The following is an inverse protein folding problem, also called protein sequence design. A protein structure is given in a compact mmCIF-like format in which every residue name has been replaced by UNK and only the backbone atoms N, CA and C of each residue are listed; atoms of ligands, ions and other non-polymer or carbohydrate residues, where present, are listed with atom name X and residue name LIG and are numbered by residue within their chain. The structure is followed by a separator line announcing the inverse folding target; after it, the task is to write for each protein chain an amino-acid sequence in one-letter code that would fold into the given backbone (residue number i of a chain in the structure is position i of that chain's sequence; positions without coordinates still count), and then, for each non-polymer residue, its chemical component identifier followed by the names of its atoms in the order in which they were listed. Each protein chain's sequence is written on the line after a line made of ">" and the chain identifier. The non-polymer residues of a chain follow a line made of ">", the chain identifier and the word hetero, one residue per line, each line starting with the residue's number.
data_IF_946154346265
#
_entry.id   IF_946154346265
#
_cell.length_a   1.000
_cell.length_b   1.000
_cell.length_c   1.000
_cell.angle_alpha   90.00
_cell.angle_beta   90.00
_cell.angle_gamma   90.00
#
_symmetry.space_group_name_H-M   'P 1'
#
loop_
_entity.id
_entity.type
_entity.pdbx_description
1 polymer ?
#
# COMPACT_ATOMS: atom_id res chain seq x y z
N UNK A 1 15.86 31.23 -79.93
CA UNK A 1 16.84 30.66 -80.06
C UNK A 1 17.82 31.25 -78.86
N UNK A 2 18.01 30.69 -77.85
CA UNK A 2 19.05 29.65 -77.23
C UNK A 2 19.95 30.39 -76.50
N UNK A 3 20.30 30.53 -74.87
CA UNK A 3 20.26 29.57 -74.61
C UNK A 3 19.97 29.53 -72.79
N UNK A 4 19.03 28.30 -72.58
CA UNK A 4 18.97 27.88 -71.25
C UNK A 4 20.18 27.07 -71.26
N UNK A 5 21.05 26.51 -69.39
CA UNK A 5 21.21 25.95 -69.18
C UNK A 5 22.99 26.00 -69.06
N UNK A 6 23.51 25.50 -67.85
CA UNK A 6 25.15 25.87 -66.71
C UNK A 6 24.90 27.39 -65.90
N UNK A 7 23.90 27.07 -64.62
CA UNK A 7 25.19 27.26 -63.44
C UNK A 7 24.60 27.14 -62.61
N UNK A 8 23.46 26.23 -62.06
CA UNK A 8 23.08 25.98 -61.00
C UNK A 8 22.94 24.78 -60.48
N UNK A 9 24.75 24.49 -60.57
CA UNK A 9 25.15 23.20 -59.48
C UNK A 9 26.59 23.38 -58.81
N UNK A 10 27.06 24.63 -58.06
CA UNK A 10 27.81 24.86 -57.03
C UNK A 10 27.40 25.65 -55.86
N UNK A 11 25.54 25.32 -55.85
CA UNK A 11 25.28 26.07 -54.64
C UNK A 11 24.05 25.17 -53.66
N UNK A 12 24.68 24.16 -53.98
CA UNK A 12 23.44 22.67 -53.79
C UNK A 12 24.69 21.93 -52.83
N UNK A 13 26.27 21.54 -53.06
CA UNK A 13 27.10 20.83 -52.45
C UNK A 13 27.50 21.49 -51.22
N UNK A 14 27.51 22.50 -50.67
CA UNK A 14 28.02 23.40 -49.57
C UNK A 14 27.04 23.20 -48.54
N UNK A 15 25.77 22.97 -48.36
CA UNK A 15 25.08 23.17 -47.43
C UNK A 15 24.72 21.17 -46.73
N UNK A 16 25.43 20.39 -47.37
CA UNK A 16 25.49 18.97 -47.07
C UNK A 16 26.74 18.72 -45.88
N UNK A 17 26.94 19.48 -45.30
CA UNK A 17 27.81 19.56 -44.48
C UNK A 17 27.25 19.91 -42.84
N UNK A 18 26.19 19.81 -42.88
CA UNK A 18 25.54 19.82 -41.37
C UNK A 18 25.89 18.73 -40.90
N UNK A 19 26.91 19.10 -39.73
CA UNK A 19 27.79 17.89 -38.98
C UNK A 19 26.79 17.30 -38.18
N UNK A 20 26.84 16.20 -38.98
CA UNK A 20 25.94 14.78 -38.65
C UNK A 20 25.60 14.95 -37.08
N UNK A 21 24.52 14.64 -36.60
CA UNK A 21 23.69 15.37 -35.34
C UNK A 21 24.45 14.18 -34.33
N UNK A 22 25.00 14.92 -33.37
CA UNK A 22 25.58 14.17 -31.96
C UNK A 22 24.44 13.53 -31.23
N UNK A 23 24.46 12.12 -31.66
CA UNK A 23 23.34 11.94 -31.10
C UNK A 23 22.72 11.63 -29.35
N UNK A 24 23.88 11.62 -28.46
CA UNK A 24 23.86 12.23 -27.63
C UNK A 24 23.07 13.33 -27.16
N UNK A 25 23.46 14.16 -28.01
CA UNK A 25 23.19 15.74 -27.90
C UNK A 25 21.53 15.66 -28.44
N UNK A 26 21.02 15.30 -29.27
CA UNK A 26 20.03 15.31 -29.37
C UNK A 26 18.82 14.44 -28.55
N UNK A 27 19.46 13.45 -27.58
CA UNK A 27 18.75 12.70 -27.05
C UNK A 27 19.08 13.68 -25.32
N UNK A 28 20.06 14.49 -25.07
CA UNK A 28 19.75 15.13 -24.01
C UNK A 28 18.79 16.36 -24.09
N UNK A 29 18.90 16.61 -25.39
CA UNK A 29 18.03 17.99 -25.60
C UNK A 29 16.38 17.22 -25.63
N UNK A 30 16.39 16.03 -25.58
CA UNK A 30 14.89 15.61 -25.48
C UNK A 30 13.78 15.70 -27.13
N UNK A 31 15.06 15.58 -27.94
CA UNK A 31 14.75 15.63 -29.84
C UNK A 31 14.53 13.90 -29.77
N UNK A 32 13.48 13.34 -28.98
CA UNK A 32 13.57 12.04 -29.36
C UNK A 32 13.20 11.69 -30.96
N UNK A 33 12.09 12.08 -31.35
CA UNK A 33 11.52 11.95 -32.86
C UNK A 33 13.38 11.68 -33.88
N UNK A 34 14.29 12.98 -33.55
CA UNK A 34 14.84 13.01 -34.17
C UNK A 34 16.01 11.83 -33.99
N UNK A 35 16.31 11.54 -32.36
CA UNK A 35 17.28 10.58 -32.46
C UNK A 35 16.59 9.25 -33.14
N UNK A 36 15.66 8.81 -33.20
CA UNK A 36 14.63 8.05 -34.24
C UNK A 36 15.18 7.57 -35.54
N UNK A 37 14.84 8.96 -36.04
CA UNK A 37 14.80 8.83 -37.08
C UNK A 37 16.41 8.93 -37.97
N UNK A 38 17.70 9.32 -37.15
CA UNK A 38 18.79 9.38 -37.64
C UNK A 38 20.03 9.11 -36.39
N UNK A 39 19.57 8.13 -35.83
CA UNK A 39 20.88 7.58 -34.92
C UNK A 39 20.88 5.93 -34.21
N UNK A 40 19.36 5.04 -35.40
CA UNK A 40 19.35 4.05 -35.26
C UNK A 40 20.89 2.96 -35.21
N UNK A 41 21.45 3.23 -35.85
CA UNK A 41 23.02 2.47 -36.19
C UNK A 41 23.90 3.12 -35.63
N UNK A 42 23.53 4.25 -35.12
CA UNK A 42 24.81 4.35 -33.89
C UNK A 42 24.84 4.39 -32.68
N UNK A 43 23.32 4.24 -31.71
CA UNK A 43 22.55 3.87 -30.58
C UNK A 43 22.50 2.17 -30.68
N UNK A 44 23.34 1.25 -31.26
CA UNK A 44 23.18 0.09 -31.08
C UNK A 44 24.32 -1.13 -30.63
N UNK A 45 25.42 -0.28 -30.01
CA UNK A 45 26.84 -1.08 -29.51
C UNK A 45 26.74 -1.01 -28.47
N UNK A 46 26.04 -0.67 -27.71
CA UNK A 46 26.77 -0.91 -25.97
C UNK A 46 25.26 -0.90 -25.60
N UNK A 47 25.50 -1.08 -24.38
CA UNK A 47 24.13 -1.41 -23.65
C UNK A 47 23.25 -0.24 -23.19
N UNK A 48 24.15 1.20 -22.56
CA UNK A 48 24.09 2.53 -22.55
C UNK A 48 23.69 3.18 -24.00
N UNK A 49 23.93 2.64 -24.82
CA UNK A 49 23.56 3.44 -26.29
C UNK A 49 22.00 2.61 -26.74
N UNK A 50 21.90 1.39 -26.41
CA UNK A 50 20.93 0.61 -26.46
C UNK A 50 19.33 1.02 -25.66
N UNK A 51 19.92 1.25 -24.55
CA UNK A 51 19.02 1.81 -23.73
C UNK A 51 18.43 3.16 -24.14
N UNK A 52 19.17 4.49 -25.00
CA UNK A 52 19.33 5.91 -25.41
C UNK A 52 18.24 5.57 -26.75
N UNK A 53 18.48 4.25 -26.91
CA UNK A 53 17.42 4.09 -28.85
C UNK A 53 16.45 3.51 -28.00
N UNK A 54 15.99 2.83 -26.98
CA UNK A 54 14.70 2.19 -26.38
C UNK A 54 14.20 3.43 -26.16
N UNK A 55 14.95 4.28 -25.06
CA UNK A 55 13.84 5.63 -24.21
C UNK A 55 13.72 6.56 -25.78
N UNK A 56 14.54 6.63 -26.28
CA UNK A 56 14.07 7.72 -27.60
C UNK A 56 12.77 6.79 -28.38
N UNK A 57 12.80 5.69 -29.02
CA UNK A 57 11.78 5.10 -29.46
C UNK A 57 10.56 5.12 -28.48
N UNK A 58 10.35 4.98 -26.84
CA UNK A 58 9.55 5.56 -25.92
C UNK A 58 8.80 6.61 -26.23
N UNK A 59 9.88 7.31 -26.38
CA UNK A 59 9.43 9.01 -25.52
C UNK A 59 8.80 9.83 -27.09
N UNK A 60 9.35 9.72 -28.20
CA UNK A 60 8.63 9.69 -29.62
C UNK A 60 7.30 9.33 -29.64
N UNK A 61 6.82 8.42 -29.06
CA UNK A 61 5.79 7.90 -29.01
C UNK A 61 4.73 8.41 -27.86
N UNK A 62 5.14 8.54 -26.74
CA UNK A 62 4.72 8.35 -24.68
C UNK A 62 5.41 9.55 -24.64
N UNK A 63 5.14 10.89 -24.72
CA UNK A 63 5.18 12.33 -24.02
C UNK A 63 6.33 11.89 -22.58
N UNK A 64 7.37 12.46 -22.24
CA UNK A 64 7.77 12.45 -20.67
C UNK A 64 6.95 12.59 -19.55
N UNK A 65 6.06 13.54 -19.65
CA UNK A 65 5.30 14.13 -18.92
C UNK A 65 4.08 12.75 -18.38
N UNK A 66 3.86 12.41 -19.72
CA UNK A 66 2.50 10.98 -19.86
C UNK A 66 3.45 10.17 -19.09
N UNK A 67 4.61 9.53 -19.45
CA UNK A 67 4.78 8.53 -18.58
C UNK A 67 5.34 8.86 -17.33
N UNK A 68 5.50 10.31 -16.72
CA UNK A 68 5.48 10.22 -15.56
C UNK A 68 4.23 10.41 -14.49
N UNK A 69 3.28 10.78 -15.47
CA UNK A 69 2.28 10.70 -15.34
C UNK A 69 1.55 9.42 -14.38
N UNK A 70 1.62 8.43 -15.96
CA UNK A 70 1.61 6.86 -15.46
C UNK A 70 2.18 6.82 -14.40
N UNK A 71 3.14 6.67 -14.23
CA UNK A 71 4.02 5.88 -12.95
C UNK A 71 3.81 6.82 -11.62
N UNK A 72 3.64 8.23 -11.69
CA UNK A 72 3.30 8.90 -10.30
C UNK A 72 2.04 8.21 -10.12
N UNK A 73 0.75 8.58 -10.63
CA UNK A 73 -0.73 8.10 -10.51
C UNK A 73 -0.27 6.43 -10.00
N UNK A 74 -0.37 4.96 -11.05
CA UNK A 74 -0.11 4.07 -10.19
C UNK A 74 0.45 3.81 -9.42
N UNK A 75 1.85 4.13 -9.49
CA UNK A 75 2.97 3.63 -8.04
C UNK A 75 2.34 4.49 -6.50
N UNK A 76 1.83 6.05 -6.79
CA UNK A 76 0.69 6.57 -5.56
C UNK A 76 -0.41 6.58 -5.24
N UNK A 77 -1.62 6.45 -6.10
CA UNK A 77 -3.01 6.22 -6.02
C UNK A 77 -3.46 4.52 -5.80
N UNK A 78 -2.75 4.11 -7.25
CA UNK A 78 -3.07 3.21 -7.60
C UNK A 78 -4.49 3.41 -9.05
N UNK A 79 -4.16 2.60 -10.14
CA UNK A 79 -4.61 2.87 -11.42
C UNK A 79 -6.12 2.94 -11.53
N UNK A 80 -6.44 1.55 -10.47
CA UNK A 80 -8.17 1.91 -10.36
C UNK A 80 -8.95 2.46 -9.29
N UNK A 81 -8.24 2.89 -9.04
CA UNK A 81 -8.89 4.25 -7.82
C UNK A 81 -8.93 5.90 -8.58
N UNK A 82 -7.58 5.78 -9.22
CA UNK A 82 -7.86 7.16 -10.07
C UNK A 82 -8.94 6.82 -11.13
N UNK A 83 -9.30 5.63 -12.06
CA UNK A 83 -9.93 5.54 -13.18
C UNK A 83 -11.50 5.33 -12.41
N UNK A 84 -11.60 4.96 -11.80
CA UNK A 84 -13.55 5.28 -10.70
C UNK A 84 -13.26 6.42 -10.42
N UNK A 85 -12.33 7.53 -9.63
CA UNK A 85 -12.81 8.81 -9.20
C UNK A 85 -12.87 9.69 -10.45
N UNK A 86 -11.77 10.05 -11.33
CA UNK A 86 -11.93 10.40 -12.53
C UNK A 86 -13.04 10.20 -13.57
N UNK A 87 -13.59 8.94 -13.80
CA UNK A 87 -13.78 8.06 -14.89
C UNK A 87 -12.95 8.14 -16.64
N UNK A 88 -11.54 8.67 -16.16
CA UNK A 88 -10.88 8.67 -17.19
C UNK A 88 -9.65 7.65 -17.20
N UNK A 89 -9.29 6.99 -18.42
CA UNK A 89 -8.53 5.96 -18.06
C UNK A 89 -6.91 6.61 -17.99
N UNK A 90 -6.27 6.18 -17.49
CA UNK A 90 -4.88 6.08 -16.74
C UNK A 90 -3.76 6.79 -18.49
N UNK A 91 -3.97 5.09 -19.10
CA UNK A 91 -3.07 5.08 -19.96
C UNK A 91 -3.77 4.64 -21.44
N UNK A 92 -3.97 4.68 -22.40
CA UNK A 92 -3.91 4.40 -23.91
C UNK A 92 -3.54 3.14 -24.10
N UNK A 93 -3.83 2.23 -24.91
CA UNK A 93 -3.88 1.12 -25.47
C UNK A 93 -2.33 1.01 -26.34
N UNK A 94 -1.90 2.13 -26.95
CA UNK A 94 -0.84 2.66 -27.62
C UNK A 94 0.44 2.84 -26.19
N UNK A 95 -0.38 3.68 -25.94
CA UNK A 95 1.12 3.82 -24.42
C UNK A 95 1.18 2.65 -23.99
N UNK A 96 0.01 1.82 -23.56
CA UNK A 96 0.77 0.96 -22.81
C UNK A 96 1.37 -0.54 -23.84
N UNK A 97 1.34 -0.40 -25.05
CA UNK A 97 2.12 -1.11 -26.06
C UNK A 97 3.91 -0.53 -26.60
N UNK A 98 3.83 0.93 -26.38
CA UNK A 98 5.30 1.45 -26.42
C UNK A 98 6.03 1.58 -25.31
N UNK A 99 5.13 1.50 -23.86
CA UNK A 99 6.28 0.91 -22.48
C UNK A 99 6.57 -0.39 -22.28
N UNK A 100 5.21 -1.36 -22.46
CA UNK A 100 6.00 -2.53 -22.65
C UNK A 100 7.20 -2.93 -23.98
N UNK A 101 6.90 -2.39 -24.63
CA UNK A 101 8.14 -2.53 -25.89
C UNK A 101 9.31 -2.03 -25.25
N UNK A 102 9.34 -0.78 -24.77
CA UNK A 102 10.66 -0.47 -24.25
C UNK A 102 11.44 -1.10 -22.92
N UNK A 103 10.20 -2.04 -22.37
CA UNK A 103 10.85 -2.66 -21.53
C UNK A 103 11.29 -3.98 -21.84
N UNK A 104 10.71 -4.96 -22.91
CA UNK A 104 11.46 -5.81 -23.61
C UNK A 104 12.68 -5.33 -23.93
N UNK A 105 12.78 -4.06 -24.46
CA UNK A 105 14.13 -4.05 -24.94
C UNK A 105 15.37 -3.25 -24.16
N UNK A 106 14.77 -3.05 -23.10
CA UNK A 106 15.99 -2.86 -21.79
C UNK A 106 15.82 -3.92 -20.66
N UNK A 107 15.31 -4.56 -20.45
CA UNK A 107 15.40 -5.53 -19.34
C UNK A 107 16.36 -6.23 -18.56
N UNK A 108 17.14 -6.35 -20.00
CA UNK A 108 18.13 -7.20 -19.90
C UNK A 108 19.59 -6.70 -20.26
N UNK A 109 19.76 -5.05 -20.33
CA UNK A 109 21.22 -3.99 -20.38
C UNK A 109 21.28 -4.12 -19.09
N UNK A 110 22.97 -3.99 -18.68
CA UNK A 110 23.60 -4.57 -17.79
C UNK A 110 23.99 -2.90 -17.32
N UNK A 111 23.65 -1.86 -17.08
CA UNK A 111 23.50 -0.61 -16.88
C UNK A 111 23.79 0.05 -15.30
N UNK A 112 25.41 -0.01 -15.18
CA UNK A 112 25.88 0.05 -13.65
C UNK A 112 26.20 1.41 -12.85
N UNK A 113 26.45 1.85 -14.04
CA UNK A 113 27.20 3.67 -14.07
C UNK A 113 26.38 4.81 -14.31
N UNK A 114 25.63 4.68 -14.51
CA UNK A 114 24.57 5.88 -15.03
C UNK A 114 22.99 6.00 -13.83
N UNK A 115 22.99 6.52 -13.31
CA UNK A 115 22.29 6.72 -12.38
C UNK A 115 21.07 7.06 -12.42
N UNK A 116 20.44 7.79 -13.55
CA UNK A 116 19.28 8.07 -14.43
C UNK A 116 18.82 7.35 -15.04
N UNK A 117 19.59 6.23 -15.61
CA UNK A 117 19.18 5.38 -16.27
C UNK A 117 18.42 4.16 -15.69
N UNK A 118 19.28 3.82 -14.54
CA UNK A 118 18.88 2.69 -13.42
C UNK A 118 17.36 3.35 -13.10
N UNK A 119 17.01 4.75 -12.77
CA UNK A 119 15.99 5.11 -12.38
C UNK A 119 14.91 5.12 -13.04
N UNK A 120 15.17 5.15 -14.20
CA UNK A 120 14.03 5.55 -15.70
C UNK A 120 13.65 3.82 -16.16
N UNK A 121 14.76 2.75 -16.05
CA UNK A 121 14.53 1.49 -15.67
C UNK A 121 13.60 0.90 -15.08
N UNK A 122 14.10 1.40 -13.41
CA UNK A 122 13.04 0.66 -12.68
C UNK A 122 11.80 1.24 -12.81
N UNK A 123 11.67 2.75 -13.17
CA UNK A 123 10.25 3.61 -13.58
C UNK A 123 9.50 2.16 -14.39
N UNK A 124 9.95 2.05 -15.59
CA UNK A 124 9.19 1.90 -17.08
C UNK A 124 9.38 0.41 -16.66
N UNK A 125 10.05 -0.51 -15.89
CA UNK A 125 9.61 -1.98 -15.14
C UNK A 125 8.30 -1.85 -14.50
N UNK A 126 8.18 -1.13 -13.36
CA UNK A 126 7.40 -0.72 -12.45
C UNK A 126 5.70 -0.54 -13.23
N UNK A 127 5.82 0.17 -14.33
CA UNK A 127 4.79 0.49 -14.98
C UNK A 127 4.40 -0.94 -16.21
N UNK A 128 5.60 -1.53 -16.75
CA UNK A 128 4.92 -2.60 -17.39
C UNK A 128 4.56 -4.06 -16.38
N UNK A 129 5.64 -3.82 -15.30
CA UNK A 129 4.98 -5.31 -14.60
C UNK A 129 3.72 -5.09 -13.33
N UNK A 130 3.74 -3.73 -13.18
CA UNK A 130 2.78 -3.75 -12.05
C UNK A 130 1.55 -3.12 -12.22
N UNK A 131 1.51 -1.86 -12.74
CA UNK A 131 0.63 -1.13 -13.19
C UNK A 131 -0.04 -1.54 -14.38
N UNK A 132 0.66 -2.24 -15.48
CA UNK A 132 -0.11 -2.59 -16.85
C UNK A 132 -1.12 -4.02 -16.62
N UNK A 133 -0.02 -4.70 -16.07
CA UNK A 133 -0.35 -6.46 -16.06
C UNK A 133 -1.13 -6.68 -14.80
N UNK A 134 -0.73 -5.84 -13.58
CA UNK A 134 -1.54 -6.51 -12.60
C UNK A 134 -3.49 -5.79 -12.67
N UNK A 135 -3.50 -4.91 -13.00
CA UNK A 135 -4.75 -4.13 -13.21
C UNK A 135 -5.32 -5.40 -14.01
N UNK A 136 -5.18 -5.83 -15.13
CA UNK A 136 -5.85 -6.50 -16.26
C UNK A 136 -5.95 -8.21 -15.25
N UNK A 137 -5.08 -8.79 -14.54
CA UNK A 137 -4.99 -9.87 -13.83
C UNK A 137 -6.09 -10.19 -12.76
N UNK A 138 -6.62 -9.17 -12.22
CA UNK A 138 -7.94 -9.65 -10.88
C UNK A 138 -9.02 -10.84 -11.75
N UNK A 139 -9.03 -11.11 -12.11
CA UNK A 139 -10.21 -12.08 -12.89
C UNK A 139 -9.68 -13.23 -11.74
N UNK A 140 -8.54 -13.81 -11.42
CA UNK A 140 -8.30 -15.32 -11.14
C UNK A 140 -7.82 -15.41 -9.69
N UNK A 141 -6.92 -14.22 -8.92
CA UNK A 141 -6.44 -14.40 -7.85
C UNK A 141 -5.17 -14.85 -7.44
N UNK A 142 -4.51 -15.48 -8.57
CA UNK A 142 -3.31 -16.17 -8.51
C UNK A 142 -2.15 -14.58 -8.53
N UNK A 143 -1.83 -14.65 -7.61
CA UNK A 143 -0.85 -13.26 -7.07
C UNK A 143 0.27 -14.45 -7.73
N UNK A 144 1.13 -14.11 -9.00
CA UNK A 144 2.35 -14.41 -9.22
C UNK A 144 3.42 -13.27 -8.51
N UNK A 145 4.16 -14.16 -7.72
CA UNK A 145 5.26 -13.98 -7.52
C UNK A 145 5.81 -12.39 -7.24
N UNK A 146 5.03 -11.93 -6.28
CA UNK A 146 5.17 -10.37 -6.23
C UNK A 146 6.68 -9.76 -5.75
N UNK A 147 7.28 -10.75 -5.44
CA UNK A 147 8.89 -10.91 -4.52
C UNK A 147 9.96 -10.10 -5.45
N UNK A 148 9.80 -10.38 -6.73
CA UNK A 148 10.83 -10.60 -7.29
C UNK A 148 10.83 -9.32 -7.92
N UNK A 149 9.35 -9.00 -8.49
CA UNK A 149 9.24 -7.47 -9.24
C UNK A 149 9.82 -6.32 -8.52
N UNK A 150 9.13 -6.58 -7.19
CA UNK A 150 9.67 -5.58 -5.99
C UNK A 150 11.06 -5.35 -5.40
N UNK A 151 11.80 -6.85 -5.73
CA UNK A 151 12.83 -6.64 -5.63
C UNK A 151 13.79 -6.03 -6.67
N UNK A 152 13.64 -6.18 -8.25
CA UNK A 152 14.18 -5.69 -8.87
C UNK A 152 13.94 -3.75 -9.08
N UNK A 153 12.72 -3.58 -8.86
CA UNK A 153 12.20 -2.02 -8.75
C UNK A 153 13.09 -1.61 -7.87
N UNK A 154 13.30 -2.13 -6.87
CA UNK A 154 14.32 -1.80 -5.48
C UNK A 154 15.65 -1.37 -5.54
N UNK A 155 16.59 -2.65 -6.00
CA UNK A 155 18.00 -2.73 -6.23
C UNK A 155 17.83 -2.02 -7.63
N UNK A 156 16.89 -1.17 -8.22
CA UNK A 156 17.58 -0.17 -9.38
C UNK A 156 17.58 1.34 -8.75
N UNK A 157 16.37 1.53 -7.91
CA UNK A 157 16.49 2.45 -7.46
C UNK A 157 17.04 2.77 -6.30
N UNK A 158 17.69 1.83 -5.80
CA UNK A 158 18.91 2.02 -4.78
C UNK A 158 20.16 2.33 -4.94
N UNK A 159 20.12 1.17 -6.17
CA UNK A 159 21.67 1.58 -7.24
C UNK A 159 22.10 3.45 -7.69
N UNK A 160 20.32 3.74 -8.26
CA UNK A 160 20.74 5.16 -8.37
C UNK A 160 20.61 6.12 -7.20
N UNK A 161 20.23 5.70 -6.17
CA UNK A 161 20.16 6.45 -5.03
C UNK A 161 21.72 6.44 -4.37
N UNK A 162 22.17 5.80 -4.34
CA UNK A 162 23.54 5.39 -3.79
C UNK A 162 24.44 5.65 -4.31
N UNK A 163 24.20 5.80 -6.07
CA UNK A 163 25.22 6.99 -6.97
C UNK A 163 24.83 7.87 -7.13
N UNK A 164 23.80 8.32 -7.18
CA UNK A 164 23.62 10.00 -6.91
C UNK A 164 22.55 10.48 -5.64
N UNK A 165 23.57 10.50 -4.43
CA UNK A 165 23.09 10.96 -3.37
C UNK A 165 21.93 12.40 -3.55
N UNK A 166 21.82 13.52 -4.35
CA UNK A 166 21.10 14.17 -4.88
C UNK A 166 19.85 14.17 -5.75
N UNK A 167 19.85 12.71 -6.07
CA UNK A 167 18.66 12.28 -6.58
C UNK A 167 17.35 12.43 -5.47
N UNK A 168 17.10 13.58 -5.56
CA UNK A 168 15.91 13.63 -4.56
C UNK A 168 14.57 12.38 -5.06
N UNK A 169 14.51 11.77 -6.33
CA UNK A 169 13.10 11.15 -6.61
C UNK A 169 13.74 9.65 -6.28
N UNK A 170 15.09 8.78 -6.34
CA UNK A 170 15.49 7.85 -6.40
C UNK A 170 15.25 7.82 -4.64
N UNK A 171 15.32 8.90 -3.96
CA UNK A 171 16.02 8.93 -2.10
C UNK A 171 14.18 8.57 -1.83
N UNK A 172 13.19 9.37 -2.68
CA UNK A 172 12.02 9.81 -2.28
C UNK A 172 11.16 8.09 -2.65
N UNK A 173 11.48 7.67 -4.02
CA UNK A 173 11.15 5.93 -4.05
C UNK A 173 11.28 4.95 -3.22
N UNK A 174 12.30 5.00 -3.03
CA UNK A 174 13.13 4.19 -2.00
C UNK A 174 13.04 4.35 -0.32
N UNK A 175 12.79 5.44 0.16
CA UNK A 175 12.53 5.81 1.19
C UNK A 175 10.62 5.42 1.65
N UNK A 176 9.75 5.84 0.53
CA UNK A 176 8.56 5.69 0.57
C UNK A 176 8.30 4.05 0.74
N UNK A 177 9.16 3.10 0.46
CA UNK A 177 8.98 1.74 1.32
C UNK A 177 9.20 1.27 2.50
N UNK A 178 9.74 2.75 3.18
CA UNK A 178 10.00 2.60 4.65
C UNK A 178 8.53 2.78 5.44
N UNK A 179 8.10 3.10 5.05
CA UNK A 179 6.09 3.64 5.60
C UNK A 179 5.10 2.21 5.05
N UNK A 180 4.07 1.82 6.30
CA UNK A 180 3.33 1.21 6.02
C UNK A 180 2.14 2.14 6.94
N UNK A 181 1.14 1.92 5.80
CA UNK A 181 -0.26 2.47 6.02
C UNK A 181 -0.96 1.51 7.63
N UNK A 182 -1.51 2.56 8.69
CA UNK A 182 -2.15 1.68 9.61
C UNK A 182 -3.26 2.33 10.01
N UNK A 183 -4.46 1.40 9.84
CA UNK A 183 -5.70 2.00 10.21
C UNK A 183 -5.78 2.03 11.71
N UNK A 184 -6.06 3.11 12.62
CA UNK A 184 -6.62 3.24 13.59
C UNK A 184 -8.02 2.80 14.01
N UNK A 185 -8.60 1.46 14.75
CA UNK A 185 -9.62 1.31 14.82
C UNK A 185 -10.37 2.42 16.03
N UNK A 186 -11.91 2.86 15.12
CA UNK A 186 -12.47 4.02 15.86
C UNK A 186 -12.38 5.51 15.33
N UNK A 187 -10.90 5.72 14.92
CA UNK A 187 -10.69 6.94 13.89
C UNK A 187 -10.72 6.59 12.57
N UNK A 188 -11.95 7.55 11.91
CA UNK A 188 -12.26 7.58 10.85
C UNK A 188 -11.34 8.52 9.52
N UNK A 189 -10.76 9.18 10.48
CA UNK A 189 -9.71 9.80 9.57
C UNK A 189 -7.93 8.86 10.01
N UNK A 190 -8.10 7.83 11.18
CA UNK A 190 -6.86 7.86 11.05
C UNK A 190 -6.01 6.81 10.02
N UNK A 191 -5.83 7.23 9.12
CA UNK A 191 -4.92 6.53 8.39
C UNK A 191 -3.47 7.51 8.87
N UNK A 192 -2.45 6.80 9.68
CA UNK A 192 -1.27 7.00 10.09
C UNK A 192 -0.38 6.20 9.33
N UNK A 193 1.17 7.02 8.93
CA UNK A 193 2.26 6.19 8.69
C UNK A 193 2.97 5.95 9.88
N UNK A 194 3.30 4.55 9.64
CA UNK A 194 4.72 4.11 10.82
C UNK A 194 5.81 3.69 9.51
N UNK A 195 6.87 3.92 10.42
CA UNK A 195 7.98 3.46 9.99
C UNK A 195 8.19 1.71 9.91
N UNK A 196 8.10 0.86 8.86
CA UNK A 196 8.51 -0.24 9.17
C UNK A 196 9.69 -0.77 8.77
N UNK A 197 10.83 -0.15 8.04
CA UNK A 197 12.00 0.14 7.76
C UNK A 197 13.06 1.04 7.98
N UNK A 198 13.26 0.82 9.24
CA UNK A 198 14.38 1.61 9.45
C UNK A 198 15.62 2.21 8.89
N UNK A 199 16.34 1.19 7.97
CA UNK A 199 16.88 1.20 7.17
C UNK A 199 17.29 2.17 5.86
N UNK A 200 15.53 2.17 5.05
CA UNK A 200 15.12 2.94 4.14
C UNK A 200 14.61 4.59 4.07
N UNK A 201 14.04 5.00 6.09
CA UNK A 201 13.69 6.01 6.13
C UNK A 201 14.73 7.13 6.10
N UNK A 202 16.46 6.44 6.11
CA UNK A 202 17.19 8.57 5.86
C UNK A 202 16.81 8.37 4.81
N UNK A 203 16.46 7.37 3.98
CA UNK A 203 16.36 8.25 1.97
C UNK A 203 15.08 9.28 2.24
N UNK A 204 13.59 9.13 3.07
CA UNK A 204 12.69 9.51 2.69
C UNK A 204 12.92 11.02 3.41
N UNK A 205 13.72 10.96 4.35
CA UNK A 205 14.37 12.46 5.18
C UNK A 205 15.22 12.87 4.30
N UNK A 206 15.74 12.71 3.64
CA UNK A 206 17.17 12.99 2.91
C UNK A 206 16.53 13.24 1.73
N UNK A 207 15.60 12.75 0.96
CA UNK A 207 14.96 13.86 0.03
C UNK A 207 13.80 15.17 0.21
N UNK A 208 13.18 14.84 1.40
CA UNK A 208 12.80 15.74 1.90
C UNK A 208 13.22 17.37 2.22
N UNK A 209 14.70 16.97 2.86
CA UNK A 209 15.53 18.08 3.42
C UNK A 209 15.93 18.60 2.16
N UNK A 210 16.10 17.77 0.70
CA UNK A 210 16.37 18.36 -0.74
C UNK A 210 15.63 18.76 -1.47
N UNK A 211 14.42 19.15 -0.66
CA UNK A 211 12.87 19.75 -1.38
C UNK A 211 12.31 18.97 -2.07
N UNK A 212 11.59 17.46 -2.00
CA UNK A 212 11.19 17.17 -2.53
C UNK A 212 9.71 16.74 -1.79
N UNK A 213 8.82 17.62 -2.57
CA UNK A 213 7.47 17.93 -2.11
C UNK A 213 6.79 16.73 -1.33
N UNK A 214 6.45 15.46 -2.03
CA UNK A 214 5.70 14.66 -1.35
C UNK A 214 6.71 14.23 -0.32
N UNK A 215 8.28 13.87 -0.02
CA UNK A 215 8.37 13.31 0.58
C UNK A 215 8.74 14.32 2.03
N UNK A 216 8.56 15.20 1.73
CA UNK A 216 7.72 16.42 3.19
C UNK A 216 6.91 15.92 3.87
N UNK A 217 5.86 15.92 2.59
CA UNK A 217 4.07 15.27 2.65
C UNK A 217 4.44 14.17 3.99
N UNK A 218 5.31 13.13 3.60
CA UNK A 218 5.36 11.97 4.32
C UNK A 218 6.34 11.65 5.81
N UNK A 219 7.45 12.80 5.54
CA UNK A 219 7.96 13.04 6.61
C UNK A 219 7.42 13.94 7.72
N UNK A 220 6.65 14.47 7.57
CA UNK A 220 5.51 15.20 8.48
C UNK A 220 4.19 14.54 8.75
N UNK A 221 3.68 13.68 8.17
CA UNK A 221 2.92 12.97 8.66
C UNK A 221 3.20 11.17 9.59
N UNK A 222 4.62 11.22 9.13
CA UNK A 222 5.24 10.43 10.28
C UNK A 222 5.37 10.81 11.51
N UNK A 223 5.93 12.20 11.30
CA UNK A 223 6.03 12.97 12.77
C UNK A 223 5.03 13.18 13.50
N UNK A 224 4.17 13.68 13.24
CA UNK A 224 2.90 13.68 13.34
C UNK A 224 2.32 13.00 13.76
N UNK A 225 2.48 11.72 12.97
CA UNK A 225 2.28 10.16 14.26
C UNK A 225 2.58 9.79 15.30
N UNK A 226 4.07 10.29 15.54
CA UNK A 226 4.92 10.29 16.42
C UNK A 226 4.62 10.96 18.01
N UNK A 227 4.39 12.18 17.31
CA UNK A 227 3.72 13.03 18.48
C UNK A 227 2.61 12.93 18.86
N UNK A 228 1.43 12.07 18.35
CA UNK A 228 -0.11 11.79 18.64
C UNK A 228 0.16 10.17 19.55
N UNK A 229 1.04 9.41 19.21
CA UNK A 229 1.56 8.16 19.68
C UNK A 229 2.07 8.70 21.35
N UNK A 230 3.04 9.77 21.27
CA UNK A 230 3.73 10.16 22.71
C UNK A 230 3.03 10.81 23.66
N UNK A 231 1.54 11.53 23.29
CA UNK A 231 1.03 12.21 23.42
C UNK A 231 0.04 10.86 24.19
N UNK A 232 -0.66 10.27 23.25
CA UNK A 232 -1.34 9.33 23.63
C UNK A 232 -0.83 8.02 24.86
N UNK A 233 0.61 8.16 24.93
CA UNK A 233 1.00 7.04 25.68
C UNK A 233 1.39 7.70 26.93
N UNK A 234 1.52 9.19 26.80
CA UNK A 234 1.14 9.95 28.32
C UNK A 234 0.06 10.13 29.23
N UNK A 235 -0.55 10.65 28.20
CA UNK A 235 -2.09 10.45 28.38
C UNK A 235 -2.42 8.74 29.15
N UNK A 236 -2.16 7.95 28.72
CA UNK A 236 -2.30 6.78 29.13
C UNK A 236 -1.64 6.39 30.66
N UNK A 237 -0.61 6.93 30.94
CA UNK A 237 0.64 6.96 31.60
C UNK A 237 -0.28 7.66 33.11
N UNK A 238 -0.45 8.60 32.27
CA UNK A 238 -1.74 9.87 33.59
C UNK A 238 -3.20 9.31 34.17
N UNK A 239 -3.33 7.85 33.60
CA UNK A 239 -4.41 7.18 33.90
C UNK A 239 -5.35 7.66 33.17
N UNK A 240 -5.42 7.82 31.82
CA UNK A 240 -6.72 8.81 31.33
C UNK A 240 -7.41 7.31 30.75
N UNK A 241 -8.29 6.85 30.79
CA UNK A 241 -9.57 5.63 30.08
C UNK A 241 -9.46 5.40 29.04
N UNK A 242 -9.72 6.75 28.45
CA UNK A 242 -9.61 6.84 26.61
C UNK A 242 -8.90 6.54 26.19
N UNK A 243 -7.45 6.72 26.70
CA UNK A 243 -6.21 6.58 26.44
C UNK A 243 -5.82 5.01 26.49
N UNK A 244 -5.55 4.62 27.55
CA UNK A 244 -5.77 3.41 27.98
C UNK A 244 -6.31 2.55 27.27
N UNK A 245 -7.65 2.49 26.74
CA UNK A 245 -8.52 2.06 25.72
C UNK A 245 -7.76 1.78 24.45
N UNK A 246 -7.60 2.98 23.96
CA UNK A 246 -6.77 3.17 22.63
C UNK A 246 -5.59 2.79 22.29
N UNK A 247 -4.67 2.61 23.48
CA UNK A 247 -3.19 1.77 23.73
C UNK A 247 -3.69 0.53 23.06
N UNK A 248 -4.47 -0.31 24.10
CA UNK A 248 -5.00 -1.78 23.63
C UNK A 248 -5.31 -1.55 22.01
N UNK A 249 -6.20 -0.98 21.72
CA UNK A 249 -6.45 -1.05 20.03
C UNK A 249 -5.26 -1.09 19.26
N UNK A 250 -4.65 -0.46 19.64
CA UNK A 250 -3.37 -0.10 18.50
C UNK A 250 -2.59 -1.60 18.47
N UNK A 251 -2.21 -1.84 20.20
CA UNK A 251 -1.61 -3.30 20.26
C UNK A 251 -2.39 -4.35 20.00
N UNK A 252 -3.86 -4.53 19.44
CA UNK A 252 -4.85 -5.49 18.68
C UNK A 252 -3.80 -5.49 17.06
N UNK A 253 -3.27 -4.12 16.59
CA UNK A 253 -3.30 -4.24 15.12
C UNK A 253 -1.87 -4.42 14.68
N UNK A 254 -1.10 -3.75 16.08
CA UNK A 254 0.11 -4.09 15.87
C UNK A 254 0.88 -5.52 16.06
N UNK A 255 0.42 -6.32 16.51
CA UNK A 255 0.78 -7.65 16.96
C UNK A 255 0.18 -8.38 16.27
N UNK A 256 0.71 -9.21 14.72
CA UNK A 256 -0.19 -10.22 14.21
C UNK A 256 -0.42 -11.70 14.86
N UNK A 257 0.59 -11.56 15.62
CA UNK A 257 0.44 -13.51 16.17
C UNK A 257 -0.50 -13.45 17.41
N UNK A 258 -1.11 -14.19 17.05
CA UNK A 258 -2.14 -14.95 17.73
C UNK A 258 -1.37 -15.85 18.90
N UNK A 259 -1.50 -15.92 20.42
CA UNK A 259 -2.30 -14.93 21.32
C UNK A 259 -1.61 -13.64 22.04
N UNK A 260 -0.74 -13.66 21.17
CA UNK A 260 0.63 -12.25 21.49
C UNK A 260 -0.28 -11.57 22.00
N UNK A 261 -1.18 -11.42 20.66
CA UNK A 261 -2.00 -9.37 20.54
C UNK A 261 -2.78 -9.57 21.53
N UNK A 262 -3.31 -10.23 22.23
CA UNK A 262 -4.65 -10.24 22.89
C UNK A 262 -3.74 -10.45 24.75
N UNK A 263 -2.97 -11.10 24.67
CA UNK A 263 -2.15 -10.70 26.25
C UNK A 263 -1.89 -9.49 26.57
N UNK A 264 -0.89 -8.95 24.82
CA UNK A 264 -0.53 -7.31 25.08
C UNK A 264 -1.44 -6.34 25.51
N UNK A 265 -2.97 -6.54 24.73
CA UNK A 265 -3.97 -5.44 24.57
C UNK A 265 -4.49 -5.96 26.07
N UNK A 266 -4.89 -6.77 26.52
CA UNK A 266 -5.42 -6.85 27.55
C UNK A 266 -4.99 -6.08 29.17
N UNK A 267 -4.04 -5.94 29.76
CA UNK A 267 -3.97 -4.95 30.60
C UNK A 267 -4.56 -3.67 30.36
N UNK A 268 -4.26 -3.14 29.03
CA UNK A 268 -5.26 -1.89 28.68
C UNK A 268 -6.39 -1.65 28.84
N UNK A 269 -7.40 -2.79 28.10
CA UNK A 269 -8.25 -2.75 28.21
C UNK A 269 -8.87 -2.92 29.66
N UNK A 270 -8.13 -4.17 31.06
CA UNK A 270 -8.51 -4.10 32.03
C UNK A 270 -8.67 -2.77 33.36
N UNK A 271 -7.33 -1.99 32.78
CA UNK A 271 -7.34 -0.76 33.42
C UNK A 271 -7.96 0.20 33.13
N UNK A 272 -8.68 0.34 31.59
CA UNK A 272 -9.54 1.17 31.16
C UNK A 272 -10.65 1.04 31.59
N UNK A 273 -11.45 0.08 31.36
CA UNK A 273 -12.48 -0.66 32.38
C UNK A 273 -12.66 -0.35 33.58
N UNK A 274 -11.46 -0.42 34.30
CA UNK A 274 -11.81 -0.17 36.10
C UNK A 274 -11.95 1.33 36.17
N UNK A 275 -11.41 2.00 34.90
CA UNK A 275 -11.46 3.87 35.33
C UNK A 275 -12.55 4.10 34.63
N UNK A 276 -13.36 3.46 34.02
CA UNK A 276 -14.88 3.45 33.55
C UNK A 276 -14.84 3.96 32.58
N UNK A 277 -14.19 3.75 31.63
CA UNK A 277 -13.71 3.31 30.01
C UNK A 277 -15.16 2.18 29.98
N UNK A 278 -16.54 2.82 29.67
CA UNK A 278 -17.36 1.39 29.39
C UNK A 278 -17.13 0.31 27.87
N UNK A 279 -17.18 1.56 26.87
CA UNK A 279 -16.13 0.06 25.61
C UNK A 279 -15.33 -0.71 25.80
N UNK A 280 -14.66 -0.61 26.19
CA UNK A 280 -13.53 -1.86 27.21
C UNK A 280 -14.12 -2.98 27.75
N UNK A 281 -15.66 -2.94 28.34
CA UNK A 281 -15.95 -4.34 28.55
C UNK A 281 -16.12 -5.02 27.17
N UNK A 282 -16.46 -4.69 26.06
CA UNK A 282 -16.93 -5.41 25.04
C UNK A 282 -15.50 -6.28 24.12
N UNK A 283 -14.33 -4.76 24.29
CA UNK A 283 -13.02 -5.94 23.82
C UNK A 283 -12.58 -6.42 25.06
N UNK A 284 -12.58 -6.57 26.31
CA UNK A 284 -12.51 -7.48 27.42
C UNK A 284 -13.00 -8.40 27.02
N UNK A 285 -14.15 -8.69 26.56
CA UNK A 285 -14.88 -9.91 26.26
C UNK A 285 -14.66 -10.86 25.51
N UNK A 286 -14.17 -9.68 24.06
CA UNK A 286 -13.26 -10.33 23.26
C UNK A 286 -11.75 -10.66 23.41
N UNK A 287 -10.80 -10.23 24.16
CA UNK A 287 -9.87 -10.82 24.48
C UNK A 287 -9.94 -11.65 25.47
N UNK A 288 -10.61 -12.06 26.59
CA UNK A 288 -10.80 -12.96 27.13
C UNK A 288 -11.30 -14.08 26.43
N UNK A 289 -12.21 -14.28 25.00
CA UNK A 289 -12.67 -15.30 24.84
C UNK A 289 -11.60 -15.83 23.25
N UNK A 290 -10.17 -15.05 22.91
CA UNK A 290 -8.95 -15.40 22.00
C UNK A 290 -8.49 -15.92 23.09
N UNK A 291 -8.12 -15.84 24.70
CA UNK A 291 -7.12 -16.20 25.48
C UNK A 291 -7.66 -17.60 25.93
N UNK A 292 -9.08 -17.86 25.54
CA UNK A 292 -9.78 -19.08 26.22
C UNK A 292 -9.87 -18.75 27.83
N UNK A 293 -10.11 -18.05 28.21
CA UNK A 293 -10.23 -17.13 29.92
C UNK A 293 -11.53 -17.35 29.93
N UNK A 294 -12.35 -18.39 30.01
CA UNK A 294 -13.76 -18.76 30.12
C UNK A 294 -14.81 -18.26 31.27
N UNK A 295 -14.15 -18.02 32.31
CA UNK A 295 -14.43 -17.66 33.94
C UNK A 295 -14.67 -16.50 33.41
N UNK A 296 -13.57 -15.68 32.77
CA UNK A 296 -13.72 -13.85 32.72
C UNK A 296 -14.35 -13.72 31.32
N UNK A 297 -14.32 -14.41 30.27
CA UNK A 297 -15.45 -14.20 29.05
C UNK A 297 -16.73 -14.30 29.91
N UNK A 298 -17.21 -15.24 30.59
CA UNK A 298 -18.54 -15.57 31.05
C UNK A 298 -19.04 -13.88 32.00
N UNK A 299 -18.26 -13.62 32.75
CA UNK A 299 -18.13 -12.71 33.80
C UNK A 299 -18.63 -11.41 32.76
N UNK A 300 -17.65 -11.42 31.50
CA UNK A 300 -17.82 -9.84 30.46
C UNK A 300 -19.26 -10.08 30.30
N UNK A 301 -19.50 -11.04 29.95
CA UNK A 301 -20.93 -11.11 29.08
C UNK A 301 -22.52 -10.89 30.39
N UNK A 302 -22.22 -11.34 31.15
CA UNK A 302 -23.29 -10.94 32.20
C UNK A 302 -23.26 -9.43 32.72
N UNK A 303 -21.98 -8.79 32.37
CA UNK A 303 -22.14 -7.71 32.51
C UNK A 303 -22.71 -6.86 31.51
N UNK A 304 -21.96 -7.09 30.37
CA UNK A 304 -22.76 -6.85 29.04
C UNK A 304 -24.33 -7.00 28.90
N UNK A 305 -24.63 -8.22 29.17
CA UNK A 305 -26.41 -8.46 29.41
C UNK A 305 -27.02 -7.48 30.08
N UNK A 306 -26.24 -6.89 31.35
CA UNK A 306 -26.81 -5.94 32.31
C UNK A 306 -27.15 -4.69 32.01
N UNK A 307 -26.21 -4.44 30.25
CA UNK A 307 -26.31 -3.10 29.97
C UNK A 307 -27.63 -3.45 28.13
N UNK A 308 -28.21 -4.51 28.39
CA UNK A 308 -29.11 -4.71 27.59
C UNK A 308 -28.24 -5.37 26.26
N UNK A 309 -27.38 -5.99 26.13
CA UNK A 309 -26.65 -6.62 25.35
C UNK A 309 -26.81 -7.80 24.53
N UNK A 310 -27.93 -7.67 23.86
CA UNK A 310 -28.31 -8.89 23.06
C UNK A 310 -27.80 -9.71 22.38
N UNK A 311 -26.42 -9.78 22.37
CA UNK A 311 -25.32 -10.44 22.20
C UNK A 311 -24.78 -11.01 23.08
N UNK A 312 -24.53 -10.44 23.44
CA UNK A 312 -24.12 -10.85 25.52
C UNK A 312 -24.68 -11.96 25.90
N UNK A 313 -26.57 -11.64 25.43
CA UNK A 313 -27.40 -12.31 26.51
C UNK A 313 -27.24 -13.69 25.61
N UNK A 314 -27.58 -13.64 24.48
CA UNK A 314 -27.31 -15.24 23.59
C UNK A 314 -26.54 -16.32 23.72
N UNK A 315 -24.70 -15.47 23.75
CA UNK A 315 -23.65 -16.46 24.31
C UNK A 315 -24.36 -16.70 25.29
N UNK A 316 -24.79 -16.15 26.66
CA UNK A 316 -24.93 -16.95 27.65
C UNK A 316 -25.58 -17.53 27.80
N UNK A 317 -27.07 -17.78 26.53
CA UNK A 317 -27.54 -18.80 26.35
C UNK A 317 -26.87 -20.36 25.94
N UNK A 318 -26.02 -19.87 25.13
CA UNK A 318 -25.38 -21.12 24.45
C UNK A 318 -24.36 -21.70 25.95
N UNK A 319 -23.94 -20.87 26.41
CA UNK A 319 -22.65 -21.05 27.75
C UNK A 319 -23.54 -22.14 28.53
N UNK A 320 -25.27 -21.84 29.38
CA UNK A 320 -25.59 -22.25 30.17
C UNK A 320 -26.26 -23.89 29.44
N UNK A 321 -26.50 -23.88 27.87
CA UNK A 321 -26.83 -25.14 27.60
C UNK A 321 -25.17 -26.00 27.12
N UNK A 322 -24.35 -25.36 26.98
CA UNK A 322 -23.53 -25.95 27.14
C UNK A 322 -23.00 -26.88 28.53
N UNK A 323 -23.20 -26.40 29.48
CA UNK A 323 -23.51 -26.75 30.56
C UNK A 323 -24.59 -27.54 31.27
N UNK A 324 -25.38 -28.22 30.38
CA UNK A 324 -26.87 -29.02 30.83
C UNK A 324 -27.66 -28.42 31.34
N UNK A 325 -27.62 -26.93 31.80
CA UNK A 325 -28.72 -26.24 32.02
C UNK A 325 -29.37 -25.64 30.84
N UNK A 326 -30.37 -26.29 30.39
CA UNK A 326 -31.95 -25.70 29.53
C UNK A 326 -32.41 -24.44 30.20
N UNK A 327 -32.63 -24.61 31.08
CA UNK A 327 -33.96 -23.45 31.55
C UNK A 327 -33.00 -22.38 32.06
N UNK A 328 -32.15 -22.23 32.24
CA UNK A 328 -31.14 -21.32 32.17
C UNK A 328 -31.01 -20.40 30.84
N UNK A 329 -30.48 -21.26 30.16
CA UNK A 329 -30.04 -21.42 28.71
C UNK A 329 -31.95 -20.58 27.73
N UNK A 330 -33.28 -20.95 28.20
CA UNK A 330 -34.36 -20.76 27.20
C UNK A 330 -33.95 -18.88 28.37
N UNK A 331 -34.02 -19.31 29.40
CA UNK A 331 -34.18 -17.32 29.85
C UNK A 331 -33.72 -16.56 29.32
N UNK A 332 -32.33 -17.09 28.93
CA UNK A 332 -31.17 -16.00 28.63
C UNK A 332 -31.58 -15.58 27.16
N UNK A 333 -31.77 -16.71 26.16
CA UNK A 333 -32.32 -17.11 24.77
C UNK A 333 -33.98 -15.93 24.53
N UNK A 334 -34.89 -16.16 25.62
CA UNK A 334 -36.26 -15.44 25.84
C UNK A 334 -35.29 -14.00 25.64
N UNK A 335 -34.45 -13.86 26.85
CA UNK A 335 -34.07 -11.75 27.13
C UNK A 335 -33.04 -11.45 25.92
N UNK A 336 -32.90 -12.46 25.54
CA UNK A 336 -32.00 -11.96 23.79
C UNK A 336 -32.89 -11.45 22.48
N UNK A 337 -33.71 -12.71 22.87
CA UNK A 337 -35.00 -12.39 21.74
C UNK A 337 -35.71 -10.92 21.93
N UNK A 338 -36.21 -10.73 23.41
CA UNK A 338 -36.67 -9.98 23.69
C UNK A 338 -35.92 -8.16 23.21
N UNK A 339 -34.62 -8.51 23.44
CA UNK A 339 -34.20 -7.53 23.08
C UNK A 339 -33.70 -7.27 21.61
N UNK A 340 -33.93 -7.99 20.58
CA UNK A 340 -33.85 -8.12 18.84
C UNK A 340 -32.75 -9.05 18.54
N UNK A 341 -32.44 -9.95 19.56
CA UNK A 341 -31.29 -10.81 18.81
C UNK A 341 -32.01 -11.54 17.64
N UNK A 342 -31.77 -11.72 16.41
CA UNK A 342 -32.49 -12.63 15.48
C UNK A 342 -32.35 -14.00 15.14
N UNK A 343 -31.13 -14.12 16.20
CA UNK A 343 -30.28 -15.84 16.00
C UNK A 343 -31.23 -16.18 17.52
N UNK A 344 -32.05 -15.46 18.47
CA UNK A 344 -32.57 -16.37 19.93
C UNK A 344 -33.97 -17.12 19.43
N UNK A 345 -34.74 -16.99 18.56
CA UNK A 345 -35.58 -17.61 17.60
C UNK A 345 -35.04 -19.35 17.63
N UNK A 346 -33.93 -19.32 16.98
CA UNK A 346 -32.97 -20.16 16.38
C UNK A 346 -32.89 -21.06 17.65
N UNK A 347 -32.12 -20.16 18.28
CA UNK A 347 -31.21 -20.86 19.76
C UNK A 347 -32.09 -21.73 20.61
N UNK A 348 -33.60 -20.70 20.88
CA UNK A 348 -34.85 -21.26 21.31
C UNK A 348 -35.29 -22.75 20.94
N UNK A 349 -35.55 -22.92 19.37
CA UNK A 349 -35.78 -24.72 18.61
C UNK A 349 -34.50 -25.50 19.16
N UNK A 350 -33.29 -25.03 18.95
CA UNK A 350 -32.44 -25.94 19.39
C UNK A 350 -32.32 -26.46 20.48
N UNK A 351 -32.61 -25.75 21.49
CA UNK A 351 -32.38 -26.39 22.76
C UNK A 351 -33.92 -27.68 22.84
N UNK A 352 -34.71 -27.83 22.13
CA UNK A 352 -35.45 -28.92 22.46
C UNK A 352 -34.95 -30.22 20.83
N UNK A 353 -34.38 -30.00 20.03
CA UNK A 353 -33.74 -30.41 18.93
C UNK A 353 -32.45 -31.31 18.66
N UNK A 354 -31.47 -30.05 19.87
CA UNK A 354 -30.17 -30.61 19.55
C UNK A 354 -29.45 -30.39 20.93
N UNK A 355 -28.50 -31.19 21.06
CA UNK A 355 -28.10 -31.38 22.46
C UNK A 355 -26.92 -30.50 23.11
N UNK A 356 -26.24 -29.43 22.21
CA UNK A 356 -25.70 -28.73 21.87
C UNK A 356 -26.11 -27.15 21.13
N UNK A 357 -25.58 -25.84 21.43
CA UNK A 357 -25.64 -25.24 20.68
C UNK A 357 -25.13 -24.89 19.19
N UNK A 358 -25.81 -24.34 18.25
CA UNK A 358 -25.27 -24.38 17.01
C UNK A 358 -24.03 -23.85 17.16
N UNK A 359 -23.18 -22.83 17.36
CA UNK A 359 -22.42 -22.25 17.71
C UNK A 359 -21.40 -23.34 17.70
N UNK A 360 -21.64 -24.41 19.21
CA UNK A 360 -21.00 -24.90 19.72
C UNK A 360 -20.78 -24.77 20.76
N UNK A 361 -19.67 -25.69 21.58
CA UNK A 361 -19.14 -25.28 23.41
C UNK A 361 -17.86 -24.67 23.14
N UNK A 362 -16.88 -24.85 22.30
CA UNK A 362 -15.49 -24.92 22.15
C UNK A 362 -14.97 -23.45 22.50
N UNK A 363 -16.05 -22.22 22.74
CA UNK A 363 -15.79 -21.16 23.34
C UNK A 363 -15.82 -21.03 24.92
N UNK A 364 -16.12 -21.75 25.98
CA UNK A 364 -16.68 -21.95 27.08
C UNK A 364 -15.79 -23.25 27.83
#
# INVERSE_FOLDING_TARGET
>A
MNYIFMLLSIFVVHALNAQQPNCDELFVAGEYDRVVEQCEDKLNKNDFQRFQWAVAQLYSKVQPQKFEEIFFIGHMFSKMVYEYKTGKKLNSNLEKYYINEAFKNIKSLQITNQPEAQLLIAKIYYISEIILQKTEQWSDGSSKDNGDYQKYFLDNVKSAADANPANTQANFLLGKESIKYKHVEGDPNGVYREISNKQLYPYLVKAAEQGHEFAQVWVDAVNHWHAHLEKLNNSAKSGSPGALYRLGMNTLAEVEEEPARYEQALPFFEQAYKKGHQPSLKMLSMTYRSLRMADQFVETLHALAKRNDAEAMLKLGDYYFCQGDKDSARTWYQNAQSNNNPLAQYALDDLNTSHSPYAGCGEF
#
